data_IF_043492662754
#
_entry.id   IF_043492662754
#
_cell.length_a   1.000
_cell.length_b   1.000
_cell.length_c   1.000
_cell.angle_alpha   90.00
_cell.angle_beta   90.00
_cell.angle_gamma   90.00
#
_symmetry.space_group_name_H-M   'P 1'
#
loop_
_entity.id
_entity.type
_entity.pdbx_description
1 polymer ?
#
# COMPACT_ATOMS: atom_id res chain seq x y z
N UNK A 1 -14.81 -15.98 -2.22
CA UNK A 1 -14.24 -14.35 -1.78
C UNK A 1 -14.97 -13.33 -2.08
N UNK A 2 -15.59 -12.79 -1.18
CA UNK A 2 -15.98 -11.39 -1.26
C UNK A 2 -14.38 -10.46 -1.39
N UNK A 3 -14.52 -9.63 -2.45
CA UNK A 3 -13.33 -8.95 -1.92
C UNK A 3 -13.31 -7.05 -2.18
N UNK A 4 -13.28 -6.03 -1.78
CA UNK A 4 -13.25 -5.03 -1.63
C UNK A 4 -11.75 -4.36 -2.12
N UNK A 5 -11.76 -3.24 -2.95
CA UNK A 5 -10.97 -2.34 -3.19
C UNK A 5 -10.85 -1.08 -2.59
N UNK A 6 -9.99 -1.05 -2.88
CA UNK A 6 -9.42 0.63 -2.43
C UNK A 6 -9.48 1.67 -3.92
N UNK A 7 -10.12 2.71 -4.07
CA UNK A 7 -10.44 3.45 -5.05
C UNK A 7 -9.92 4.88 -4.62
N UNK A 8 -9.17 5.88 -6.14
CA UNK A 8 -9.19 7.07 -5.92
C UNK A 8 -9.72 7.43 -6.80
N UNK A 9 -10.87 8.99 -6.14
CA UNK A 9 -11.38 9.88 -6.75
C UNK A 9 -10.59 10.70 -8.04
N UNK A 10 -11.35 11.08 -8.64
CA UNK A 10 -10.87 12.24 -9.47
C UNK A 10 -10.20 13.21 -9.18
N UNK A 11 -10.61 13.62 -7.58
CA UNK A 11 -10.07 14.91 -6.64
C UNK A 11 -8.92 14.53 -5.94
N UNK A 12 -8.75 13.13 -6.20
CA UNK A 12 -7.66 12.96 -5.28
C UNK A 12 -8.06 11.99 -3.59
N UNK A 13 -9.58 12.17 -3.92
CA UNK A 13 -9.99 11.19 -2.41
C UNK A 13 -10.17 9.84 -2.45
N UNK A 14 -9.67 9.61 -1.34
CA UNK A 14 -9.23 7.86 -1.30
C UNK A 14 -10.12 7.24 -0.48
N UNK A 15 -10.59 5.92 -1.10
CA UNK A 15 -11.41 5.06 0.01
C UNK A 15 -11.14 3.56 0.08
N UNK A 16 -10.91 3.54 1.55
CA UNK A 16 -10.31 2.45 1.89
C UNK A 16 -11.73 1.73 2.40
N UNK A 17 -12.35 0.57 1.60
CA UNK A 17 -13.21 -0.07 2.90
C UNK A 17 -12.72 -0.51 4.04
N UNK A 18 -14.27 -1.17 4.74
CA UNK A 18 -13.40 -1.54 5.85
C UNK A 18 -13.16 -2.67 6.40
N UNK A 19 -13.68 -3.54 5.09
CA UNK A 19 -13.18 -5.10 4.62
C UNK A 19 -11.48 -5.10 4.24
N UNK A 20 -11.22 -6.62 5.01
CA UNK A 20 -9.46 -6.25 4.42
C UNK A 20 -9.76 -6.16 2.69
N UNK A 21 -8.40 -5.74 2.61
CA UNK A 21 -8.06 -5.36 1.21
C UNK A 21 -7.34 -6.34 0.24
N UNK A 22 -7.82 -7.15 -0.47
CA UNK A 22 -7.14 -8.23 -1.58
C UNK A 22 -7.38 -7.42 -2.78
N UNK A 23 -5.94 -7.05 -3.37
CA UNK A 23 -5.60 -6.66 -5.31
C UNK A 23 -5.04 -7.49 -5.92
N UNK A 24 -5.88 -7.49 -7.04
CA UNK A 24 -4.05 -8.23 -7.80
C UNK A 24 -3.25 -7.06 -8.26
N UNK A 25 -2.71 -7.47 -9.20
CA UNK A 25 -1.62 -6.71 -9.61
C UNK A 25 -2.15 -5.88 -10.83
N UNK A 26 -2.71 -5.83 -11.26
CA UNK A 26 -3.79 -5.42 -12.60
C UNK A 26 -4.74 -4.33 -11.75
N UNK A 27 -5.42 -4.92 -10.85
CA UNK A 27 -5.84 -3.43 -10.10
C UNK A 27 -5.35 -3.10 -9.51
N UNK A 28 -4.09 -2.96 -8.75
CA UNK A 28 -3.42 -2.10 -8.19
C UNK A 28 -2.56 -1.01 -9.06
N UNK A 29 -2.58 -1.64 -10.52
CA UNK A 29 -1.37 -0.73 -11.65
C UNK A 29 -2.57 0.06 -11.91
N UNK A 30 -3.97 -0.44 -12.42
CA UNK A 30 -5.07 0.77 -12.09
C UNK A 30 -5.61 1.57 -11.41
N UNK A 31 -5.32 1.02 -10.01
CA UNK A 31 -5.27 2.36 -9.17
C UNK A 31 -4.26 3.43 -8.99
N UNK A 32 -3.11 2.95 -9.20
CA UNK A 32 -2.02 3.93 -9.27
C UNK A 32 -1.78 4.46 -10.65
N UNK A 33 -2.76 4.69 -11.63
CA UNK A 33 -2.81 4.66 -12.64
C UNK A 33 -1.20 4.58 -13.64
N UNK A 34 -0.91 3.29 -13.16
CA UNK A 34 0.72 3.09 -14.12
C UNK A 34 0.52 1.41 -14.86
N UNK A 35 1.47 1.10 -15.77
CA UNK A 35 1.59 0.30 -16.55
C UNK A 35 1.48 -1.36 -15.75
N UNK A 36 1.09 -2.15 -15.81
CA UNK A 36 1.04 -3.26 -15.12
C UNK A 36 2.01 -3.65 -14.99
N UNK A 37 2.96 -3.97 -16.02
CA UNK A 37 4.70 -4.30 -15.94
C UNK A 37 5.26 -3.63 -14.91
N UNK A 38 4.82 -2.51 -15.07
CA UNK A 38 5.54 -1.88 -14.02
C UNK A 38 5.40 -1.88 -12.50
N UNK A 39 3.78 -2.23 -12.33
CA UNK A 39 3.37 -2.95 -10.88
C UNK A 39 4.30 -3.85 -10.67
N UNK A 40 3.98 -5.05 -11.21
CA UNK A 40 4.72 -6.31 -11.59
C UNK A 40 6.05 -6.29 -10.92
N UNK A 41 6.95 -5.40 -11.69
CA UNK A 41 8.56 -5.35 -11.35
C UNK A 41 8.50 -4.54 -10.42
N UNK A 42 7.42 -3.66 -9.90
CA UNK A 42 8.17 -3.00 -8.35
C UNK A 42 7.64 -4.25 -7.35
N UNK A 43 6.43 -4.70 -7.40
CA UNK A 43 6.08 -5.73 -6.49
C UNK A 43 7.37 -7.19 -6.45
N UNK A 44 7.57 -7.65 -7.49
CA UNK A 44 9.43 -8.56 -7.22
C UNK A 44 10.32 -7.56 -6.83
N UNK A 45 10.48 -6.41 -6.71
CA UNK A 45 11.70 -5.59 -6.16
C UNK A 45 11.42 -5.34 -4.65
N UNK A 46 10.06 -5.80 -4.48
CA UNK A 46 9.73 -5.89 -3.06
C UNK A 46 10.36 -6.88 -2.10
N UNK A 47 9.86 -8.06 -2.79
CA UNK A 47 10.09 -9.34 -2.39
C UNK A 47 11.78 -9.59 -2.47
N UNK A 48 12.19 -9.22 -3.69
CA UNK A 48 13.15 -9.89 -3.47
C UNK A 48 14.02 -8.58 -2.31
N UNK A 49 13.89 -7.44 -2.30
CA UNK A 49 14.56 -6.80 -1.08
C UNK A 49 14.27 -7.36 0.16
N UNK A 50 13.40 -8.11 0.49
CA UNK A 50 12.83 -8.54 1.69
C UNK A 50 12.40 -7.61 2.87
N UNK A 51 11.39 -6.68 2.24
CA UNK A 51 10.75 -6.17 2.50
C UNK A 51 9.17 -6.40 3.09
N UNK A 52 8.96 -7.67 2.52
CA UNK A 52 7.37 -8.23 3.11
C UNK A 52 8.05 -9.35 2.38
N UNK A 53 7.09 -10.49 3.05
CA UNK A 53 6.54 -11.84 2.77
C UNK A 53 6.03 -12.27 2.37
N UNK A 54 5.82 -13.31 1.32
CA UNK A 54 4.69 -13.77 0.73
C UNK A 54 3.94 -14.35 1.19
N UNK A 55 4.10 -15.12 2.21
CA UNK A 55 3.25 -15.88 3.28
C UNK A 55 2.27 -14.83 3.71
N UNK A 56 2.47 -13.90 4.28
CA UNK A 56 1.75 -12.68 4.99
C UNK A 56 1.34 -12.14 4.10
N UNK A 57 1.58 -11.20 2.74
CA UNK A 57 0.68 -10.69 1.87
C UNK A 57 0.48 -10.87 0.62
N UNK A 58 0.37 -12.06 0.42
CA UNK A 58 0.16 -12.97 -1.37
C UNK A 58 -1.37 -13.83 -0.62
N UNK A 59 -2.15 -13.57 -1.58
CA UNK A 59 -3.35 -15.20 -1.28
C UNK A 59 -3.53 -15.32 -2.78
N UNK A 60 -3.81 -16.62 -3.54
CA UNK A 60 -4.05 -16.83 -4.18
C UNK A 60 -5.05 -17.23 -4.66
N UNK A 61 -5.86 -17.10 -5.63
CA UNK A 61 -7.28 -17.35 -5.68
C UNK A 61 -7.41 -18.39 -6.97
N UNK A 62 -8.26 -19.28 -7.29
CA UNK A 62 -8.51 -19.58 -8.08
C UNK A 62 -9.42 -18.67 -9.20
N UNK A 63 -9.73 -18.81 -10.78
CA UNK A 63 -10.32 -18.19 -11.42
C UNK A 63 -10.63 -19.04 -12.66
N UNK A 64 -11.64 -18.38 -13.66
CA UNK A 64 -11.83 -19.34 -14.58
C UNK A 64 -10.47 -19.51 -15.96
N UNK A 65 -9.66 -18.74 -15.55
CA UNK A 65 -8.23 -18.52 -16.28
C UNK A 65 -7.02 -19.34 -15.65
N UNK A 66 -7.26 -19.73 -14.30
CA UNK A 66 -6.18 -20.23 -13.21
C UNK A 66 -5.96 -19.76 -12.18
N UNK A 67 -4.86 -19.27 -11.54
CA UNK A 67 -4.84 -18.51 -10.13
C UNK A 67 -4.00 -17.61 -10.66
N UNK A 68 -4.44 -16.37 -9.71
CA UNK A 68 -4.45 -15.12 -9.49
C UNK A 68 -4.05 -14.80 -8.18
N UNK A 69 -3.09 -14.48 -8.06
CA UNK A 69 -2.81 -13.52 -7.09
C UNK A 69 -2.95 -12.24 -6.32
N UNK A 70 -3.22 -12.34 -5.33
CA UNK A 70 -3.61 -10.87 -4.72
C UNK A 70 -3.10 -10.38 -3.61
N UNK A 71 -2.96 -9.14 -3.40
CA UNK A 71 -1.73 -8.50 -2.35
C UNK A 71 -2.82 -7.95 -1.59
N UNK A 72 -2.24 -8.03 -0.50
CA UNK A 72 -2.90 -7.14 0.82
C UNK A 72 -2.68 -5.82 0.73
N UNK A 73 -2.86 -5.07 1.98
CA UNK A 73 -2.45 -3.80 2.39
C UNK A 73 -1.54 -3.15 2.46
N UNK A 74 -0.66 -4.20 2.73
CA UNK A 74 1.11 -3.76 2.76
C UNK A 74 1.49 -3.66 2.04
N UNK A 75 1.18 -4.65 0.80
CA UNK A 75 1.72 -4.52 -0.43
C UNK A 75 1.60 -3.31 -1.30
N UNK A 76 0.24 -3.03 -0.86
CA UNK A 76 -0.52 -1.72 -1.60
C UNK A 76 0.09 -0.78 -0.65
N UNK A 77 0.37 -0.44 0.33
CA UNK A 77 1.18 0.79 0.77
C UNK A 77 2.39 0.73 0.74
N UNK A 78 3.06 0.03 0.79
CA UNK A 78 4.93 -0.21 0.05
C UNK A 78 4.63 0.14 -1.43
N UNK A 79 4.11 -0.13 -2.20
CA UNK A 79 3.99 0.36 -3.58
C UNK A 79 3.48 1.49 -3.61
N UNK A 80 2.82 2.57 -2.48
CA UNK A 80 2.58 3.99 -2.71
C UNK A 80 3.78 4.55 -2.94
N UNK A 81 4.69 3.89 -1.89
CA UNK A 81 5.98 5.21 -1.88
C UNK A 81 7.07 4.72 -2.98
N UNK A 82 6.46 4.09 -3.59
CA UNK A 82 7.93 3.38 -4.94
C UNK A 82 7.46 3.79 -6.22
N UNK A 83 6.26 3.96 -6.53
CA UNK A 83 5.48 4.43 -7.87
C UNK A 83 5.12 6.03 -7.87
N UNK A 84 5.75 6.58 -8.94
CA UNK A 84 5.60 8.31 -9.14
C UNK A 84 4.35 8.52 -10.00
N UNK A 85 3.29 8.32 -9.30
CA UNK A 85 1.88 8.80 -10.18
C UNK A 85 1.39 9.78 -9.17
N UNK A 86 0.36 10.56 -9.72
CA UNK A 86 -0.35 11.38 -9.00
C UNK A 86 -1.26 10.60 -8.14
N UNK A 87 -1.60 9.31 -8.22
CA UNK A 87 -2.72 8.89 -7.57
C UNK A 87 -1.47 7.63 -6.46
N UNK A 88 -0.39 7.58 -6.92
CA UNK A 88 0.03 6.73 -5.76
C UNK A 88 1.22 7.73 -4.68
N UNK A 89 1.03 9.15 -4.96
CA UNK A 89 1.18 10.17 -4.15
C UNK A 89 -0.07 10.56 -2.88
N UNK A 90 -1.53 10.64 -3.55
CA UNK A 90 -2.29 10.87 -2.88
C UNK A 90 -2.70 9.62 -2.08
N UNK A 91 -2.28 8.34 -2.52
CA UNK A 91 -2.27 7.23 -1.53
C UNK A 91 -1.36 7.86 -0.39
N UNK A 92 -0.31 7.91 -0.59
CA UNK A 92 0.54 8.30 -0.12
C UNK A 92 0.94 9.24 1.29
N UNK A 93 0.15 9.91 0.84
CA UNK A 93 -0.01 11.37 1.90
C UNK A 93 -1.23 10.80 2.63
N UNK A 94 -2.33 10.21 2.18
CA UNK A 94 -3.13 9.59 2.81
C UNK A 94 -2.55 8.82 4.04
N UNK A 95 -1.94 7.80 3.33
CA UNK A 95 -1.06 7.05 4.80
C UNK A 95 -0.08 8.04 5.84
N UNK A 96 0.32 8.87 5.36
CA UNK A 96 1.07 9.34 6.53
C UNK A 96 0.11 10.58 7.49
N UNK A 97 -0.78 10.87 6.25
CA UNK A 97 -1.56 11.59 7.16
C UNK A 97 -2.36 10.94 8.53
N UNK A 98 -2.88 10.05 8.47
CA UNK A 98 -3.15 8.38 9.20
C UNK A 98 -2.37 8.47 10.02
N UNK A 99 -0.67 8.34 10.31
CA UNK A 99 -0.01 8.11 11.19
C UNK A 99 0.10 9.13 12.00
N UNK A 100 0.46 10.50 11.28
CA UNK A 100 0.55 11.78 12.05
C UNK A 100 -0.64 11.79 12.78
N UNK A 101 -1.75 11.68 12.17
CA UNK A 101 -3.01 11.93 13.12
C UNK A 101 -2.93 10.64 14.40
N UNK A 102 -2.51 9.52 14.10
CA UNK A 102 -2.86 8.81 15.34
C UNK A 102 -1.65 8.89 16.48
N UNK A 103 -0.70 9.42 16.00
CA UNK A 103 0.53 10.05 16.52
C UNK A 103 0.39 11.07 17.58
N UNK A 104 -0.62 12.03 17.52
CA UNK A 104 -1.13 13.50 17.88
C UNK A 104 -2.05 13.04 18.95
N UNK A 105 -3.18 12.44 18.39
CA UNK A 105 -3.98 12.07 19.27
C UNK A 105 -3.62 10.56 20.51
N UNK A 106 -2.26 9.81 20.43
CA UNK A 106 -1.34 9.54 21.23
C UNK A 106 -1.01 10.32 22.68
N UNK A 107 -0.81 9.89 23.50
CA UNK A 107 -0.31 10.82 24.88
C UNK A 107 1.11 10.90 24.48
N UNK A 108 1.61 12.20 24.60
CA UNK A 108 3.16 12.47 24.07
C UNK A 108 4.09 11.13 24.99
N UNK A 109 5.00 10.68 24.34
CA UNK A 109 6.19 10.14 24.90
C UNK A 109 6.96 11.18 24.68
N UNK A 110 7.05 11.53 24.70
CA UNK A 110 8.43 12.49 24.69
C UNK A 110 9.25 12.06 24.19
N UNK A 111 10.24 12.36 24.24
CA UNK A 111 11.05 12.40 23.86
C UNK A 111 11.48 12.77 23.31
N UNK A 112 12.01 13.33 23.30
CA UNK A 112 12.77 13.51 23.06
C UNK A 112 13.49 14.08 23.13
N UNK A 113 14.40 13.72 22.94
CA UNK A 113 14.93 13.37 22.95
C UNK A 113 15.52 13.43 22.07
N UNK A 114 15.47 13.09 22.03
CA UNK A 114 15.80 12.94 20.83
C UNK A 114 16.59 14.19 20.57
N UNK A 115 16.82 14.36 20.37
CA UNK A 115 17.39 15.01 19.77
C UNK A 115 18.57 15.17 19.44
N UNK A 116 18.84 13.86 19.14
CA UNK A 116 20.09 14.11 19.83
C UNK A 116 20.07 13.00 18.96
N UNK A 117 19.76 12.51 18.67
CA UNK A 117 19.86 11.53 18.59
C UNK A 117 20.52 10.67 17.33
N UNK A 118 19.75 9.39 17.19
CA UNK A 118 20.51 8.85 15.91
C UNK A 118 20.16 9.26 14.52
N UNK A 119 19.47 10.31 14.37
CA UNK A 119 19.88 10.85 13.29
C UNK A 119 20.60 12.16 13.34
N UNK A 120 21.18 12.28 14.22
CA UNK A 120 22.29 13.17 13.73
C UNK A 120 23.26 13.09 13.17
#
# INVERSE_FOLDING_TARGET
MKREIITIGSNGEIHIPSAPVWMSACEIADLFGAFSGKGSAQIKAIFKEGLLLETEVVRTIRSERGFIDLYGMEMIAMLSFRIATPQAKHLRKWIISKLIEKKILSPPLIVYHSKHGWWN
#
